data_IF_489038038790
#
_entry.id   IF_489038038790
#
_cell.length_a   1.000
_cell.length_b   1.000
_cell.length_c   1.000
_cell.angle_alpha   90.00
_cell.angle_beta   90.00
_cell.angle_gamma   90.00
#
_symmetry.space_group_name_H-M   'P 1'
#
loop_
_entity.id
_entity.type
_entity.pdbx_description
1 polymer ?
#
# COMPACT_ATOMS: atom_id res chain seq x y z
N UNK A 1 1.30 5.09 11.70
CA UNK A 1 1.54 4.05 10.91
C UNK A 1 -0.07 3.24 10.25
N UNK A 2 -0.25 3.57 8.97
CA UNK A 2 -1.46 3.29 8.31
C UNK A 2 -1.43 1.69 7.88
N UNK A 3 -2.45 1.07 8.23
CA UNK A 3 -2.38 -0.56 7.99
C UNK A 3 -4.08 -0.33 6.90
N UNK A 4 -3.65 -0.72 6.07
CA UNK A 4 -5.18 -1.35 5.07
C UNK A 4 -4.61 -2.73 4.89
N UNK A 5 -5.54 -3.90 4.62
CA UNK A 5 -5.75 -5.20 5.43
C UNK A 5 -5.72 -6.28 4.36
N UNK A 6 -4.98 -7.32 4.94
CA UNK A 6 -5.43 -8.92 3.98
C UNK A 6 -4.21 -9.71 2.89
N UNK A 7 -4.12 -9.29 1.63
CA UNK A 7 -3.03 -9.84 0.59
C UNK A 7 -3.69 -10.56 -0.56
N UNK A 8 -3.08 -10.49 -1.94
CA UNK A 8 -2.62 -11.44 -2.90
C UNK A 8 -1.85 -10.81 -4.14
N UNK A 9 -1.07 -11.58 -4.44
CA UNK A 9 0.63 -11.22 -5.70
C UNK A 9 0.07 -11.65 -6.86
N UNK A 10 -0.96 -11.09 -7.53
CA UNK A 10 -1.67 -10.95 -8.87
C UNK A 10 -0.98 -10.05 -9.70
N UNK A 11 -0.40 -10.50 -10.93
CA UNK A 11 0.44 -9.23 -12.08
C UNK A 11 -0.32 -8.54 -12.59
N UNK A 12 -0.53 -7.20 -12.52
CA UNK A 12 -1.19 -6.22 -13.08
C UNK A 12 -0.57 -6.16 -14.72
N UNK A 13 -0.35 -7.15 -15.34
CA UNK A 13 0.19 -6.98 -16.68
C UNK A 13 -0.91 -6.40 -17.89
N UNK A 14 -2.32 -7.16 -17.83
CA UNK A 14 -3.04 -6.76 -18.33
C UNK A 14 -4.48 -6.35 -17.77
N UNK A 15 -4.38 -5.50 -16.48
CA UNK A 15 -5.19 -5.09 -15.93
C UNK A 15 -5.54 -3.47 -17.00
N UNK A 16 -6.84 -3.36 -17.30
CA UNK A 16 -6.77 -1.88 -17.80
C UNK A 16 -6.70 -0.80 -16.63
N UNK A 17 -7.33 -1.30 -15.41
CA UNK A 17 -7.79 0.05 -14.16
C UNK A 17 -6.70 -0.92 -13.26
N UNK A 18 -6.00 -0.02 -12.44
CA UNK A 18 -4.83 -0.53 -11.28
C UNK A 18 -4.82 0.72 -10.06
N UNK A 19 -4.60 0.56 -9.35
CA UNK A 19 -4.74 1.55 -7.48
C UNK A 19 -3.31 0.99 -7.38
N UNK A 20 -2.41 2.22 -7.77
CA UNK A 20 -1.00 2.79 -6.91
C UNK A 20 -1.20 3.12 -5.42
N UNK A 21 -0.25 2.85 -4.55
CA UNK A 21 -0.30 2.95 -3.30
C UNK A 21 1.25 3.57 -2.65
N UNK A 22 1.30 4.71 -2.57
CA UNK A 22 2.63 5.67 -1.97
C UNK A 22 3.08 5.35 -0.91
N UNK A 23 3.85 5.24 -0.14
CA UNK A 23 4.50 5.59 1.36
C UNK A 23 4.92 6.66 1.67
N UNK A 24 4.23 7.90 1.50
CA UNK A 24 4.29 9.31 1.76
C UNK A 24 3.00 9.84 1.28
N UNK A 25 3.06 11.18 1.10
CA UNK A 25 1.70 12.55 0.93
C UNK A 25 1.92 12.69 -0.86
N UNK A 26 2.44 11.97 -1.70
CA UNK A 26 2.27 12.23 -3.23
C UNK A 26 2.82 11.16 -3.85
N UNK A 27 3.09 10.98 -5.29
CA UNK A 27 3.41 10.47 -5.90
C UNK A 27 5.05 9.75 -5.87
N UNK A 28 5.70 10.88 -5.63
CA UNK A 28 6.89 10.67 -5.50
C UNK A 28 7.53 10.06 -4.79
N UNK A 29 6.99 9.73 -3.54
CA UNK A 29 7.14 8.78 -2.48
C UNK A 29 6.95 6.95 -3.45
N UNK A 30 7.83 6.54 -2.21
CA UNK A 30 8.21 4.78 -2.61
C UNK A 30 6.79 4.04 -2.89
N UNK A 31 6.34 3.24 -3.79
CA UNK A 31 5.53 2.58 -4.23
C UNK A 31 5.55 1.14 -3.13
N UNK A 32 4.63 1.28 -2.33
CA UNK A 32 4.15 0.33 -1.22
C UNK A 32 2.95 -1.30 -1.65
N UNK A 33 2.50 -0.27 -3.00
CA UNK A 33 0.94 -1.29 -2.82
C UNK A 33 0.72 -1.31 -4.91
N UNK A 34 0.39 -1.82 -5.26
CA UNK A 34 -0.35 -2.08 -6.88
C UNK A 34 -1.16 -3.31 -7.15
N UNK A 35 -2.22 -3.26 -7.28
CA UNK A 35 -3.33 -3.21 -6.89
C UNK A 35 -4.56 -3.65 -8.30
N UNK A 36 -4.94 -4.43 -8.69
CA UNK A 36 -5.79 -4.94 -9.96
C UNK A 36 -6.66 -6.23 -10.04
N UNK A 37 -7.96 -5.95 -10.10
CA UNK A 37 -9.11 -7.22 -10.43
C UNK A 37 -8.68 -7.93 -8.85
N UNK A 38 -8.93 -7.49 -7.91
CA UNK A 38 -8.79 -7.95 -6.61
C UNK A 38 -10.50 -7.85 -6.16
N UNK A 39 -11.00 -9.60 -5.83
CA UNK A 39 -12.25 -9.81 -5.34
C UNK A 39 -11.75 -10.03 -4.01
N UNK A 40 -10.68 -10.15 -3.82
CA UNK A 40 -10.03 -10.01 -2.64
C UNK A 40 -9.08 -9.34 -1.52
N UNK A 41 -9.45 -9.12 -0.20
CA UNK A 41 -8.66 -7.66 0.84
C UNK A 41 -7.21 -7.45 0.36
N UNK A 42 -6.44 -6.36 0.44
CA UNK A 42 -5.39 -5.70 0.58
C UNK A 42 -4.52 -5.38 1.66
N UNK A 43 -3.89 -6.17 2.17
CA UNK A 43 -3.28 -5.52 3.46
C UNK A 43 -1.82 -4.65 3.08
N UNK A 44 -1.53 -3.52 2.73
CA UNK A 44 -0.68 -1.95 2.92
C UNK A 44 -0.38 -1.51 4.38
N UNK A 45 1.59 -1.52 4.57
CA UNK A 45 1.99 -1.04 5.83
C UNK A 45 2.47 0.35 5.51
N UNK A 46 2.05 1.22 5.77
CA UNK A 46 2.89 2.82 5.70
C UNK A 46 4.03 2.66 6.95
N UNK A 47 5.33 3.03 6.15
CA UNK A 47 6.43 3.22 7.11
C UNK A 47 6.38 4.68 7.71
N UNK A 48 5.18 5.82 7.19
CA UNK A 48 4.91 7.23 7.67
C UNK A 48 3.66 7.43 8.79
N UNK A 49 3.31 8.73 8.47
CA UNK A 49 1.60 9.07 8.71
C UNK A 49 0.96 9.52 7.85
N UNK A 50 1.67 9.31 6.38
CA UNK A 50 0.44 9.25 5.22
C UNK A 50 1.00 8.62 4.16
N UNK A 51 -0.59 8.11 3.41
CA UNK A 51 -0.45 7.32 2.22
C UNK A 51 -1.11 8.31 1.03
N UNK A 52 -0.85 8.15 0.12
CA UNK A 52 -0.92 8.90 -1.14
C UNK A 52 -1.46 7.78 -2.19
N UNK A 53 -2.45 7.91 -2.50
CA UNK A 53 -3.37 6.69 -2.98
C UNK A 53 -3.96 7.15 -5.00
N UNK A 54 -3.50 6.44 -5.68
CA UNK A 54 -4.16 6.69 -7.11
C UNK A 54 -4.83 5.36 -7.75
N UNK A 55 -5.64 6.35 -8.24
CA UNK A 55 -6.69 4.90 -9.19
C UNK A 55 -6.78 5.58 -10.32
N UNK A 56 -6.03 4.84 -11.47
CA UNK A 56 -5.84 5.19 -12.90
C UNK A 56 -6.58 4.13 -13.55
N UNK A 57 -7.34 4.52 -14.48
CA UNK A 57 -8.47 3.49 -15.14
C UNK A 57 -8.61 4.13 -16.30
N UNK A 58 -8.75 2.83 -17.15
CA UNK A 58 -8.43 2.58 -18.33
C UNK A 58 -9.74 2.02 -19.19
N UNK A 59 -10.41 1.47 -18.80
CA UNK A 59 -11.76 0.62 -18.84
C UNK A 59 -12.77 1.78 -19.48
N UNK A 60 -13.21 0.79 -20.48
CA UNK A 60 -14.42 1.96 -21.97
C UNK A 60 -15.62 1.93 -21.27
N UNK A 61 -15.44 0.88 -20.16
CA UNK A 61 -17.39 1.39 -19.28
C UNK A 61 -16.71 1.29 -17.93
N UNK A 62 -17.78 2.11 -16.88
CA UNK A 62 -17.45 2.25 -15.87
C UNK A 62 -17.79 0.56 -14.86
N UNK A 63 -16.69 0.88 -13.71
CA UNK A 63 -16.92 -0.79 -13.27
C UNK A 63 -17.64 -0.28 -11.91
N UNK A 64 -17.15 -1.28 -10.62
CA UNK A 64 -17.31 -0.89 -9.38
C UNK A 64 -16.81 0.00 -8.73
N UNK A 65 -15.85 0.37 -9.69
CA UNK A 65 -14.64 1.18 -8.28
C UNK A 65 -13.98 0.33 -7.46
N UNK A 66 -13.80 1.10 -6.49
CA UNK A 66 -12.80 0.59 -5.14
C UNK A 66 -13.41 0.85 -4.12
N UNK A 67 -13.32 0.27 -2.98
CA UNK A 67 -13.40 0.49 -0.99
C UNK A 67 -12.37 0.24 -0.67
N UNK A 68 -12.06 1.31 0.21
CA UNK A 68 -10.62 0.73 0.97
C UNK A 68 -11.31 1.50 2.89
N UNK A 69 -10.63 0.69 3.60
CA UNK A 69 -10.57 1.09 5.05
C UNK A 69 -9.70 1.33 5.71
N UNK A 70 -9.18 2.24 6.20
CA UNK A 70 -7.68 2.29 7.10
C UNK A 70 -7.96 2.48 8.42
N UNK A 71 -6.57 2.46 9.22
CA UNK A 71 -6.53 2.20 10.92
C UNK A 71 -5.37 3.13 10.69
N UNK A 72 -5.58 4.27 11.56
CA UNK A 72 -4.05 4.32 12.39
C UNK A 72 -3.61 3.48 13.50
N UNK A 73 -2.84 2.55 13.00
CA UNK A 73 -1.90 2.20 13.94
C UNK A 73 -0.99 2.71 14.95
N UNK A 74 -0.78 2.62 15.82
CA UNK A 74 -0.36 3.50 17.49
C UNK A 74 0.77 2.40 18.07
N UNK A 75 0.84 0.83 17.70
CA UNK A 75 2.00 0.65 18.18
C UNK A 75 3.06 1.15 17.75
N UNK A 76 3.96 1.48 18.47
CA UNK A 76 4.94 1.64 18.48
C UNK A 76 6.57 0.76 17.24
N UNK A 77 6.61 0.62 16.48
CA UNK A 77 7.44 -0.13 16.05
C UNK A 77 9.07 0.52 16.86
N UNK A 78 9.64 -1.32 17.55
CA UNK A 78 10.93 -1.21 17.66
C UNK A 78 11.47 -0.99 17.03
N UNK A 79 12.76 0.10 17.10
CA UNK A 79 13.60 0.51 16.01
C UNK A 79 14.77 -1.24 16.22
N UNK A 80 14.68 -1.87 15.32
CA UNK A 80 15.25 -3.41 14.93
C UNK A 80 16.20 -2.52 14.46
N UNK A 81 16.73 -1.63 14.05
CA UNK A 81 17.69 -1.15 13.06
C UNK A 81 18.94 -0.48 14.05
N UNK A 82 18.66 -0.16 15.16
CA UNK A 82 19.89 0.55 16.33
C UNK A 82 20.56 -0.80 17.24
N UNK A 83 19.62 -2.14 17.23
CA UNK A 83 20.43 -2.88 17.84
C UNK A 83 21.72 -3.86 16.65
N UNK A 84 22.13 -3.48 15.57
CA UNK A 84 22.72 -4.60 14.52
C UNK A 84 23.81 -4.19 14.64
N UNK A 85 23.93 -2.36 14.97
CA UNK A 85 25.35 -1.73 15.63
C UNK A 85 25.72 -1.72 17.14
N UNK A 86 25.28 -2.81 17.80
CA UNK A 86 25.50 -2.90 19.33
C UNK A 86 25.84 -4.34 19.86
N UNK A 87 26.02 -5.05 18.43
CA UNK A 87 26.50 -6.58 18.97
C UNK A 87 27.48 -7.14 17.99
N UNK A 88 28.17 -6.12 16.76
CA UNK A 88 29.07 -6.39 16.36
C UNK A 88 29.86 -5.03 16.66
N UNK A 89 30.66 -4.65 17.72
CA UNK A 89 31.86 -5.75 18.24
C UNK A 89 33.20 -4.39 18.61
#
# INVERSE_FOLDING_TARGET
>A
MICLTHIFRSSCLNSPDVIMVYDGSNKSAPIIGHLCNTNTFVEIVSSASDLFIEFLSRSHFPGQGFKASYLFDSKPQPRHQRYRRALHG
#
